data_IF_957131620104
#
_entry.id   IF_957131620104
#
_cell.length_a   1.000
_cell.length_b   1.000
_cell.length_c   1.000
_cell.angle_alpha   90.00
_cell.angle_beta   90.00
_cell.angle_gamma   90.00
#
_symmetry.space_group_name_H-M   'P 1'
#
loop_
_entity.id
_entity.type
_entity.pdbx_description
1 polymer ?
#
# COMPACT_ATOMS: atom_id res chain seq x y z
N UNK A 1 18.76 -6.30 -18.79
CA UNK A 1 18.44 -5.00 -18.08
C UNK A 1 18.56 -4.99 -16.70
N UNK A 2 19.53 -5.09 -16.24
CA UNK A 2 19.94 -5.32 -14.44
C UNK A 2 18.94 -4.93 -13.68
N UNK A 3 18.30 -5.64 -13.00
CA UNK A 3 17.03 -5.14 -11.54
C UNK A 3 18.19 -4.61 -10.55
N UNK A 4 18.34 -3.09 -10.40
CA UNK A 4 18.71 -2.21 -10.06
C UNK A 4 17.89 -2.26 -7.99
N UNK A 5 18.43 -2.66 -7.98
CA UNK A 5 17.89 -2.89 -5.99
C UNK A 5 16.76 -2.10 -5.84
N UNK A 6 15.65 -2.46 -5.36
CA UNK A 6 14.74 -1.30 -4.82
C UNK A 6 14.92 -0.99 -3.37
N UNK A 7 15.33 -2.38 -2.21
CA UNK A 7 15.74 -2.04 -1.17
C UNK A 7 15.79 -1.09 -0.52
N UNK A 8 16.86 -0.40 -0.62
CA UNK A 8 17.40 0.49 -0.27
C UNK A 8 16.03 1.92 -0.49
N UNK A 9 15.67 1.92 -1.52
CA UNK A 9 14.21 2.42 -1.97
C UNK A 9 12.99 2.29 -1.10
N UNK A 10 12.22 1.03 -0.98
CA UNK A 10 10.92 0.98 0.02
C UNK A 10 11.44 1.17 1.56
N UNK A 11 13.03 0.67 1.81
CA UNK A 11 13.30 1.37 3.21
C UNK A 11 12.72 2.84 3.35
N UNK A 12 13.40 3.85 2.68
CA UNK A 12 13.59 4.93 2.58
C UNK A 12 11.79 5.24 2.80
N UNK A 13 11.37 5.06 1.86
CA UNK A 13 9.97 5.25 1.83
C UNK A 13 9.12 5.05 3.21
N UNK A 14 9.21 3.67 3.52
CA UNK A 14 8.74 3.30 4.69
C UNK A 14 9.31 4.21 5.97
N UNK A 15 10.27 5.05 6.20
CA UNK A 15 10.85 5.36 7.05
C UNK A 15 10.42 7.17 6.86
N UNK A 16 10.23 7.55 5.84
CA UNK A 16 9.62 8.74 5.30
C UNK A 16 8.10 8.72 5.80
N UNK A 17 7.39 7.39 5.67
CA UNK A 17 5.77 7.35 5.82
C UNK A 17 5.20 7.48 7.43
N UNK A 18 6.36 6.55 8.04
CA UNK A 18 6.74 7.15 9.72
C UNK A 18 7.01 8.23 10.45
N UNK A 19 8.07 9.10 9.41
CA UNK A 19 8.49 10.15 10.18
C UNK A 19 6.28 11.27 9.56
N UNK A 20 6.14 10.90 8.73
CA UNK A 20 4.70 11.91 8.05
C UNK A 20 3.46 11.06 7.45
N UNK A 21 2.89 10.44 8.53
CA UNK A 21 1.77 10.08 8.52
C UNK A 21 0.92 10.74 7.27
N UNK A 22 0.64 11.65 7.24
CA UNK A 22 0.00 12.68 6.24
C UNK A 22 0.29 12.05 4.99
N UNK A 23 1.33 12.50 4.40
CA UNK A 23 2.40 11.62 3.40
C UNK A 23 1.57 10.87 2.73
N UNK A 24 1.24 9.57 3.71
CA UNK A 24 0.58 8.59 3.23
C UNK A 24 -0.24 8.24 2.43
N UNK A 25 -1.47 9.55 2.07
CA UNK A 25 -2.62 9.93 1.73
C UNK A 25 -2.01 10.50 0.17
N UNK A 26 -0.87 11.74 -0.48
CA UNK A 26 -0.59 11.43 -1.26
C UNK A 26 0.33 10.44 -1.66
N UNK A 27 1.06 10.03 -1.00
CA UNK A 27 1.43 8.46 -1.46
C UNK A 27 0.86 7.46 -2.41
N UNK A 28 -0.23 7.16 -1.38
CA UNK A 28 -1.29 6.34 -2.37
C UNK A 28 -2.64 6.81 -3.57
N UNK A 29 -2.80 8.14 -3.06
CA UNK A 29 -3.37 8.79 -4.45
C UNK A 29 -2.55 8.54 -5.65
N UNK A 30 -1.22 8.83 -5.69
CA UNK A 30 -0.69 9.08 -6.93
C UNK A 30 -0.13 7.65 -7.23
N UNK A 31 -0.51 6.74 -6.44
CA UNK A 31 -0.24 4.97 -7.14
C UNK A 31 -1.44 4.92 -7.62
N UNK A 32 -2.75 4.80 -7.02
CA UNK A 32 -3.93 4.65 -7.61
C UNK A 32 -4.08 5.40 -8.75
N UNK A 33 -3.91 7.06 -9.02
CA UNK A 33 -3.51 7.55 -10.14
C UNK A 33 -2.99 6.76 -11.48
N UNK A 34 -1.72 6.01 -11.24
CA UNK A 34 -1.13 5.53 -12.37
C UNK A 34 -1.75 4.13 -12.19
N UNK A 35 -2.60 3.28 -11.56
CA UNK A 35 -2.87 2.46 -11.09
C UNK A 35 -2.99 1.30 -12.75
N UNK A 36 -3.13 2.00 -13.90
CA UNK A 36 -3.79 1.89 -14.75
C UNK A 36 -2.59 1.46 -15.91
N UNK A 37 -1.32 2.27 -15.63
CA UNK A 37 -0.13 2.31 -16.15
C UNK A 37 0.37 0.68 -16.16
N UNK A 38 1.11 0.52 -17.23
CA UNK A 38 2.33 -0.88 -16.76
C UNK A 38 3.09 -0.59 -15.57
N UNK A 39 2.64 -1.74 -15.03
CA UNK A 39 3.34 -1.52 -13.85
C UNK A 39 2.63 -0.90 -12.51
N UNK A 40 1.45 -0.55 -12.81
CA UNK A 40 0.59 0.72 -11.51
C UNK A 40 -0.04 -0.18 -11.09
N UNK A 41 -0.35 -1.06 -11.15
CA UNK A 41 -1.06 -2.11 -9.97
C UNK A 41 -0.44 -2.71 -8.99
N UNK A 42 1.07 -3.31 -9.47
CA UNK A 42 1.87 -3.55 -8.41
C UNK A 42 2.43 -2.47 -7.68
N UNK A 43 3.05 -1.34 -8.43
CA UNK A 43 3.11 0.41 -7.58
C UNK A 43 2.50 0.50 -6.25
N UNK A 44 0.63 0.30 -7.00
CA UNK A 44 -0.68 0.72 -5.89
C UNK A 44 -0.24 -0.29 -4.76
N UNK A 45 -0.40 -1.99 -5.20
CA UNK A 45 -0.15 -2.69 -4.04
C UNK A 45 1.40 -2.41 -2.97
N UNK A 46 2.27 -2.19 -4.01
CA UNK A 46 3.27 -1.91 -3.21
C UNK A 46 3.10 -0.54 -2.01
N UNK A 47 3.00 0.70 -2.73
CA UNK A 47 2.24 1.80 -1.86
C UNK A 47 1.64 1.66 -0.25
N UNK A 48 0.45 0.42 -0.33
CA UNK A 48 -0.35 -0.33 0.48
C UNK A 48 0.52 -0.88 1.32
N UNK A 49 1.28 -1.58 0.82
CA UNK A 49 2.26 -2.48 1.61
C UNK A 49 3.22 -1.55 2.48
N UNK A 50 4.10 -0.72 1.82
CA UNK A 50 4.90 0.66 2.65
C UNK A 50 3.95 1.25 4.00
N UNK A 51 2.89 1.96 3.46
CA UNK A 51 1.82 2.30 4.61
C UNK A 51 1.72 1.29 5.15
N UNK A 52 0.97 0.48 5.32
CA UNK A 52 1.27 -0.79 6.31
C UNK A 52 2.66 -1.18 7.00
N UNK A 53 3.55 -0.83 6.34
CA UNK A 53 4.96 -1.51 7.10
C UNK A 53 5.46 -0.53 7.90
N UNK A 54 5.24 0.54 7.37
CA UNK A 54 5.50 2.39 8.42
C UNK A 54 4.60 1.98 10.05
N UNK A 55 3.12 1.54 9.72
CA UNK A 55 2.50 1.52 10.86
C UNK A 55 2.59 0.12 11.78
N UNK A 56 3.45 -0.94 11.43
CA UNK A 56 3.82 -2.07 11.66
C UNK A 56 2.87 -2.80 11.43
N UNK A 57 3.39 -3.87 10.25
CA UNK A 57 2.48 -4.64 9.61
C UNK A 57 1.76 -5.70 10.66
N UNK A 58 2.22 -6.35 11.83
CA UNK A 58 1.21 -7.30 12.29
C UNK A 58 -0.06 -6.26 13.51
N UNK A 59 0.10 -4.99 13.31
CA UNK A 59 -1.02 -4.28 14.22
C UNK A 59 -1.84 -3.75 13.03
N UNK A 60 -1.38 -3.57 11.40
CA UNK A 60 -2.50 -3.59 10.63
C UNK A 60 -3.06 -5.03 10.13
N UNK A 61 -2.20 -6.15 10.36
CA UNK A 61 -3.11 -7.07 10.52
C UNK A 61 -4.03 -7.53 11.21
N UNK A 62 -4.02 -7.19 12.31
CA UNK A 62 -5.01 -7.55 13.74
C UNK A 62 -6.22 -6.20 13.39
N UNK A 63 -5.90 -5.31 12.92
CA UNK A 63 -7.26 -4.10 12.76
C UNK A 63 -8.00 -4.71 11.43
N UNK A 64 -7.07 -5.23 10.29
CA UNK A 64 -7.47 -5.60 9.45
C UNK A 64 -8.45 -7.25 9.63
N UNK A 65 -8.15 -7.69 9.95
CA UNK A 65 -9.00 -9.07 10.74
C UNK A 65 -8.27 -10.31 9.96
N UNK A 66 -7.19 -9.97 9.74
CA UNK A 66 -6.89 -10.95 8.67
C UNK A 66 -5.30 -11.75 9.22
N UNK A 67 -4.51 -12.62 8.74
CA UNK A 67 -3.38 -12.95 9.70
C UNK A 67 -2.31 -12.22 8.41
N UNK A 68 -0.95 -12.14 9.07
CA UNK A 68 -0.04 -11.67 8.96
C UNK A 68 0.43 -11.76 7.62
N UNK A 69 0.60 -13.10 7.17
CA UNK A 69 1.04 -13.54 6.13
C UNK A 69 -0.27 -13.55 4.88
N UNK A 70 -1.21 -13.54 5.66
CA UNK A 70 -2.24 -13.15 3.81
C UNK A 70 -2.22 -12.10 3.71
N UNK A 71 -1.65 -11.03 4.39
CA UNK A 71 -1.54 -9.79 4.17
C UNK A 71 -0.34 -9.26 3.50
N UNK A 72 0.49 -10.03 3.88
CA UNK A 72 2.11 -9.84 3.15
C UNK A 72 1.63 -10.36 1.70
N UNK A 73 0.85 -12.08 1.69
CA UNK A 73 0.66 -12.27 0.14
C UNK A 73 -0.26 -10.92 -0.98
N UNK A 74 -1.56 -10.94 -0.05
CA UNK A 74 -2.11 -9.85 -0.66
C UNK A 74 -1.79 -8.72 -1.46
N UNK A 75 -0.52 -7.87 -0.61
CA UNK A 75 0.12 -6.70 -1.25
C UNK A 75 1.30 -6.87 -2.07
N UNK A 76 1.55 -8.50 -2.12
CA UNK A 76 2.81 -8.27 -3.01
C UNK A 76 2.52 -8.00 -4.39
N UNK A 77 3.83 -8.12 -4.94
CA UNK A 77 4.01 -7.56 -6.73
C UNK A 77 2.91 -8.46 -7.43
N UNK A 78 2.77 -9.60 -7.16
CA UNK A 78 1.62 -10.96 -7.86
C UNK A 78 0.54 -11.29 -7.12
N UNK A 79 0.22 -10.06 -5.83
CA UNK A 79 -0.79 -10.13 -5.13
C UNK A 79 -2.07 -9.96 -5.95
N UNK A 80 -2.77 -10.58 -5.55
CA UNK A 80 -4.76 -10.00 -6.02
C UNK A 80 -5.52 -9.94 -4.76
N UNK A 81 -5.86 -8.67 -4.20
CA UNK A 81 -6.38 -9.27 -3.39
C UNK A 81 -7.66 -8.61 -3.78
N UNK A 82 -8.54 -9.54 -3.33
CA UNK A 82 -10.21 -9.15 -3.50
C UNK A 82 -10.84 -7.42 -2.83
N UNK A 83 -12.01 -7.18 -3.33
CA UNK A 83 -11.81 -6.01 -3.23
C UNK A 83 -12.24 -5.90 -1.09
N UNK A 84 -12.63 -6.85 -1.01
CA UNK A 84 -12.74 -7.34 0.44
C UNK A 84 -11.46 -7.06 1.58
N UNK A 85 -10.98 -7.47 0.88
CA UNK A 85 -9.62 -7.55 1.23
C UNK A 85 -8.54 -5.68 1.07
N UNK A 86 -8.71 -5.51 -0.36
CA UNK A 86 -8.56 -4.18 -0.34
C UNK A 86 -9.47 -3.24 0.68
N UNK A 87 -10.36 -3.05 0.70
CA UNK A 87 -11.05 -1.66 1.71
C UNK A 87 -10.83 -2.51 2.94
N UNK A 88 -10.38 -3.54 3.88
CA UNK A 88 -9.72 -3.95 4.99
C UNK A 88 -8.63 -3.30 5.23
N UNK A 89 -8.02 -3.60 4.50
CA UNK A 89 -6.29 -2.83 4.24
C UNK A 89 -6.39 -1.22 4.49
N UNK A 90 -7.02 -0.57 3.67
CA UNK A 90 -7.60 0.80 3.52
C UNK A 90 -7.82 0.97 4.99
N UNK A 91 -8.56 0.69 5.76
CA UNK A 91 -9.80 1.23 6.67
C UNK A 91 -8.55 0.91 7.99
N UNK A 92 -7.52 -0.48 7.96
CA UNK A 92 -6.94 -0.47 8.56
C UNK A 92 -5.73 -0.10 8.85
N UNK A 93 -5.11 0.90 7.69
CA UNK A 93 -4.08 1.81 7.84
C UNK A 93 -4.98 3.24 8.10
N UNK A 94 -6.21 3.47 8.40
CA UNK A 94 -6.41 5.22 8.44
C UNK A 94 -6.95 5.69 7.31
N UNK A 95 -6.78 4.72 5.88
CA UNK A 95 -7.42 5.83 4.46
C UNK A 95 -8.91 4.96 4.38
N UNK A 96 -9.45 5.75 3.79
CA UNK A 96 -10.59 5.90 2.85
C UNK A 96 -10.61 6.07 1.36
N UNK A 97 -11.40 5.05 0.73
CA UNK A 97 -11.63 5.37 -0.82
C UNK A 97 -12.75 5.75 -0.75
N UNK A 98 -12.88 7.32 -2.18
CA UNK A 98 -13.44 8.03 -2.32
C UNK A 98 -13.86 8.28 -3.75
N UNK A 99 -14.85 8.25 -4.34
CA UNK A 99 -15.40 8.34 -5.81
C UNK A 99 -15.97 10.00 -5.91
N UNK A 100 -14.86 10.63 -6.37
CA UNK A 100 -15.35 12.43 -7.04
C UNK A 100 -15.17 11.98 -8.62
N UNK A 101 -16.07 13.04 -8.92
CA UNK A 101 -16.06 13.18 -10.58
C UNK A 101 -14.99 14.59 -10.45
N UNK A 102 -14.19 14.59 -11.69
CA UNK A 102 -13.47 15.59 -11.68
C UNK A 102 -14.50 16.82 -12.62
N UNK A 103 -14.18 17.82 -12.38
CA UNK A 103 -14.89 18.95 -12.71
C UNK A 103 -14.64 19.26 -14.07
#
# INVERSE_FOLDING_TARGET
MTIMTSRPHDEAVVEMLKADPEFANEYLAVALDQADQPGGQQALLAALRHIAEAQGMSAVAERAGMPRESLYRALSPRGNPTLKTWLAVLNATGLHLSVVRPH
#
